data_IF_924008488770
#
_entry.id   IF_924008488770
#
_cell.length_a   1.000
_cell.length_b   1.000
_cell.length_c   1.000
_cell.angle_alpha   90.00
_cell.angle_beta   90.00
_cell.angle_gamma   90.00
#
_symmetry.space_group_name_H-M   'P 1'
#
loop_
_entity.id
_entity.type
_entity.pdbx_description
1 polymer ?
#
# COMPACT_ATOMS: atom_id res chain seq x y z
N UNK A 1 36.24 12.33 52.16
CA UNK A 1 36.64 13.93 51.91
C UNK A 1 35.68 13.24 50.35
N UNK A 2 34.64 14.32 50.57
CA UNK A 2 34.28 14.75 48.88
C UNK A 2 33.47 14.05 48.16
N UNK A 3 32.34 12.81 48.90
CA UNK A 3 31.09 12.22 48.03
C UNK A 3 29.90 13.23 48.00
N UNK A 4 29.99 13.74 46.60
CA UNK A 4 28.28 13.90 45.69
C UNK A 4 27.97 13.41 45.25
N UNK A 5 27.02 13.00 45.40
CA UNK A 5 25.93 12.06 44.78
C UNK A 5 25.11 12.79 43.38
N UNK A 6 25.24 12.24 42.46
CA UNK A 6 24.76 12.92 41.08
C UNK A 6 23.55 12.11 40.85
N UNK A 7 22.48 12.57 40.51
CA UNK A 7 21.23 12.16 40.15
C UNK A 7 21.36 12.34 38.09
N UNK A 8 20.98 11.72 37.80
CA UNK A 8 20.70 11.86 35.63
C UNK A 8 19.88 11.36 35.58
N UNK A 9 18.64 11.94 35.35
CA UNK A 9 17.38 11.48 35.26
C UNK A 9 17.17 12.28 33.84
N UNK A 10 17.03 11.03 33.15
CA UNK A 10 16.89 11.12 31.61
C UNK A 10 15.35 11.05 31.13
N UNK A 11 14.48 10.80 32.54
CA UNK A 11 12.76 10.33 32.25
C UNK A 11 12.31 11.76 31.56
N UNK A 12 10.99 11.55 31.25
CA UNK A 12 10.14 12.74 30.35
C UNK A 12 8.41 11.84 30.94
N UNK A 13 7.79 12.56 32.05
CA UNK A 13 8.37 12.89 32.99
C UNK A 13 9.10 12.87 33.74
N UNK A 14 9.78 13.52 34.50
CA UNK A 14 10.62 13.42 35.77
C UNK A 14 10.75 12.75 36.80
N UNK A 15 11.85 11.75 37.16
CA UNK A 15 11.61 10.76 38.29
C UNK A 15 12.09 11.24 39.07
N UNK A 16 12.58 12.02 39.40
CA UNK A 16 13.27 13.16 40.27
C UNK A 16 12.94 14.13 40.47
N UNK A 17 12.24 15.00 41.58
CA UNK A 17 11.74 16.07 42.32
C UNK A 17 12.69 16.93 42.43
N UNK A 18 12.32 18.12 41.53
CA UNK A 18 13.04 19.39 41.85
C UNK A 18 13.67 19.66 42.85
N UNK A 19 12.89 19.73 44.03
CA UNK A 19 13.55 19.58 44.99
C UNK A 19 14.67 19.08 45.32
N UNK A 20 15.17 17.60 45.24
CA UNK A 20 15.94 16.85 45.64
C UNK A 20 17.39 17.79 45.38
N UNK A 21 17.46 18.88 44.25
CA UNK A 21 18.41 19.48 44.36
C UNK A 21 18.93 20.67 45.87
N UNK A 22 17.90 20.89 46.26
CA UNK A 22 17.86 21.53 47.69
C UNK A 22 19.24 20.80 48.59
N UNK A 23 19.30 19.66 48.49
CA UNK A 23 20.21 18.96 49.37
C UNK A 23 22.00 19.28 49.02
N UNK A 24 22.71 19.50 50.49
CA UNK A 24 24.02 20.06 50.19
C UNK A 24 24.97 19.12 48.89
N UNK A 25 24.61 17.84 49.30
CA UNK A 25 25.48 16.65 48.92
C UNK A 25 24.66 16.15 47.48
N UNK A 26 24.26 16.56 47.12
CA UNK A 26 23.13 16.41 46.15
C UNK A 26 23.80 17.02 44.93
N UNK A 27 23.64 16.71 43.28
CA UNK A 27 23.31 17.36 42.01
C UNK A 27 22.29 16.30 41.21
N UNK A 28 21.20 17.65 40.94
CA UNK A 28 20.45 16.68 39.73
C UNK A 28 21.17 17.38 38.19
N UNK A 29 20.91 16.54 37.22
CA UNK A 29 21.21 16.86 36.10
C UNK A 29 19.52 16.14 35.06
N UNK A 30 19.03 16.89 34.36
CA UNK A 30 18.47 16.37 33.72
C UNK A 30 18.69 16.22 32.12
N UNK A 31 17.55 16.15 31.36
CA UNK A 31 17.63 15.84 30.11
C UNK A 31 18.25 17.42 29.36
N UNK A 32 18.13 18.49 30.01
CA UNK A 32 18.18 19.76 29.37
C UNK A 32 19.39 19.97 29.68
N UNK A 33 19.90 19.80 31.23
CA UNK A 33 21.46 20.09 31.54
C UNK A 33 22.41 19.43 30.70
N UNK A 34 21.86 18.02 29.76
CA UNK A 34 22.91 17.34 29.21
C UNK A 34 23.13 17.80 27.70
N UNK A 35 22.35 18.93 26.95
CA UNK A 35 22.37 19.20 25.86
C UNK A 35 23.77 20.21 25.65
N UNK A 36 23.91 21.18 26.97
CA UNK A 36 25.34 21.66 27.00
C UNK A 36 26.49 21.27 26.65
N UNK A 37 26.41 19.88 27.31
CA UNK A 37 27.77 18.61 26.75
C UNK A 37 27.64 18.15 25.84
N UNK A 38 26.82 18.30 24.25
CA UNK A 38 26.86 17.64 23.21
C UNK A 38 27.12 18.97 22.32
N UNK A 39 27.94 20.30 22.52
CA UNK A 39 28.30 20.42 21.67
C UNK A 39 29.73 20.31 21.14
N UNK A 40 30.48 19.70 21.86
CA UNK A 40 31.97 19.18 21.20
C UNK A 40 31.70 18.16 19.69
N UNK A 41 30.01 17.42 19.17
CA UNK A 41 29.89 16.49 18.40
C UNK A 41 28.69 17.62 17.44
N UNK A 42 28.81 18.15 17.93
CA UNK A 42 27.43 19.30 16.52
C UNK A 42 28.57 19.14 14.93
N UNK A 43 29.65 19.20 14.94
CA UNK A 43 29.74 18.84 13.65
C UNK A 43 29.61 17.54 13.06
N UNK A 44 29.84 16.77 13.77
CA UNK A 44 29.77 15.19 13.37
C UNK A 44 28.51 14.86 13.61
N UNK A 45 27.48 15.47 14.35
CA UNK A 45 25.86 15.10 14.43
C UNK A 45 25.30 15.74 13.22
N UNK A 46 26.10 16.83 12.37
CA UNK A 46 25.22 17.38 11.19
C UNK A 46 26.46 16.65 9.98
N UNK A 47 27.11 16.45 9.70
CA UNK A 47 27.69 15.09 9.02
C UNK A 47 26.69 13.99 9.10
N UNK A 48 26.62 13.44 10.09
CA UNK A 48 25.64 12.39 9.95
C UNK A 48 24.20 12.20 9.74
N UNK A 49 24.04 13.63 9.90
CA UNK A 49 22.37 13.85 9.69
C UNK A 49 22.07 14.06 8.52
N UNK A 50 23.50 14.73 7.83
CA UNK A 50 23.28 14.85 6.03
C UNK A 50 23.21 12.99 5.32
N UNK A 51 23.98 12.23 5.76
CA UNK A 51 24.18 11.07 5.47
C UNK A 51 22.99 10.35 5.61
N UNK A 52 22.02 10.44 7.18
CA UNK A 52 20.82 10.55 7.00
C UNK A 52 19.56 11.00 6.29
N UNK A 53 19.92 11.65 5.61
CA UNK A 53 19.00 12.46 4.90
C UNK A 53 18.73 11.98 3.50
N UNK A 54 20.06 12.21 3.26
CA UNK A 54 20.38 11.04 1.53
C UNK A 54 19.21 9.72 1.75
N UNK A 55 19.63 9.13 2.78
CA UNK A 55 19.16 7.37 2.83
C UNK A 55 17.38 7.87 2.65
N UNK A 56 16.89 9.02 3.79
CA UNK A 56 15.60 9.18 4.09
C UNK A 56 15.00 9.81 2.39
N UNK A 57 15.55 10.85 1.66
CA UNK A 57 15.19 10.94 0.57
C UNK A 57 14.87 9.79 -1.13
N UNK A 58 15.83 8.79 -0.57
CA UNK A 58 16.50 7.51 -1.54
C UNK A 58 14.99 6.64 -0.96
N UNK A 59 14.69 6.34 0.25
CA UNK A 59 13.69 5.28 0.56
C UNK A 59 12.33 6.26 0.62
N UNK A 60 12.13 7.97 0.39
CA UNK A 60 10.68 8.43 0.57
C UNK A 60 10.41 8.24 -1.05
N UNK A 61 11.29 8.40 -2.36
CA UNK A 61 11.23 7.82 -3.43
C UNK A 61 10.77 7.16 -3.75
N UNK A 62 11.40 5.85 -2.88
CA UNK A 62 10.54 4.11 -3.31
C UNK A 62 9.13 4.30 -2.63
N UNK A 63 9.10 4.55 -1.70
CA UNK A 63 7.58 4.91 -1.07
C UNK A 63 7.04 5.26 -1.81
N UNK A 64 6.93 6.50 -2.78
CA UNK A 64 6.31 6.97 -3.39
C UNK A 64 6.07 5.66 -4.57
N UNK A 65 7.22 5.89 -5.05
CA UNK A 65 6.89 5.02 -6.39
C UNK A 65 6.26 3.60 -5.82
N UNK A 66 6.31 3.04 -4.76
CA UNK A 66 5.34 2.29 -4.37
C UNK A 66 4.48 2.23 -4.33
N UNK A 67 3.47 3.11 -3.79
CA UNK A 67 2.47 3.50 -3.12
C UNK A 67 1.79 3.98 -4.42
N UNK A 68 2.55 5.03 -5.39
CA UNK A 68 1.32 5.27 -6.39
C UNK A 68 1.70 3.82 -7.50
N UNK A 69 2.31 2.97 -7.46
CA UNK A 69 1.99 1.61 -8.15
C UNK A 69 0.30 0.61 -8.00
N UNK A 70 0.59 1.65 -6.96
CA UNK A 70 -0.93 0.77 -5.93
C UNK A 70 -2.25 1.13 -6.38
N UNK A 71 -2.38 2.23 -7.26
CA UNK A 71 -3.41 2.78 -8.38
C UNK A 71 -3.97 1.40 -9.17
N UNK A 72 -2.75 0.94 -9.92
CA UNK A 72 -3.44 -0.21 -10.50
C UNK A 72 -4.46 -1.44 -10.21
N UNK A 73 -4.53 -1.13 -8.52
CA UNK A 73 -4.72 -2.46 -8.01
C UNK A 73 -6.45 -2.19 -8.29
N UNK A 74 -7.62 -1.56 -8.30
CA UNK A 74 -8.76 -1.44 -8.51
C UNK A 74 -9.11 -1.46 -9.88
N UNK A 75 -8.01 -1.08 -11.11
CA UNK A 75 -8.23 -1.31 -12.29
C UNK A 75 -8.10 -2.83 -13.08
N UNK A 76 -6.75 -4.09 -11.95
CA UNK A 76 -6.87 -5.30 -12.13
C UNK A 76 -8.49 -5.84 -11.96
N UNK A 77 -8.71 -5.62 -10.34
CA UNK A 77 -10.08 -6.07 -10.00
C UNK A 77 -11.48 -5.79 -11.01
N UNK A 78 -11.39 -4.76 -11.55
CA UNK A 78 -12.45 -4.34 -12.76
C UNK A 78 -12.15 -5.41 -14.02
N UNK A 79 -11.24 -5.29 -14.35
CA UNK A 79 -10.79 -6.25 -15.68
C UNK A 79 -11.14 -7.76 -15.54
N UNK A 80 -10.97 -8.26 -14.23
CA UNK A 80 -11.28 -9.47 -13.90
C UNK A 80 -12.80 -9.79 -13.66
N UNK A 81 -13.05 -8.48 -13.17
CA UNK A 81 -14.97 -9.05 -13.00
C UNK A 81 -15.65 -8.78 -14.80
N UNK A 82 -15.04 -7.70 -15.45
CA UNK A 82 -15.19 -7.84 -16.51
C UNK A 82 -15.11 -8.86 -17.89
N UNK A 83 -13.90 -9.64 -17.66
CA UNK A 83 -14.13 -10.65 -18.35
C UNK A 83 -14.27 -12.10 -17.57
N UNK A 84 -15.11 -11.93 -16.65
CA UNK A 84 -15.56 -13.13 -16.13
C UNK A 84 -17.02 -13.00 -16.23
N UNK A 85 -17.46 -11.65 -16.29
CA UNK A 85 -18.80 -11.42 -17.33
C UNK A 85 -19.37 -11.72 -18.35
N UNK A 86 -18.09 -11.98 -19.04
CA UNK A 86 -18.52 -12.20 -20.46
C UNK A 86 -18.31 -13.66 -20.66
N UNK A 87 -17.13 -14.21 -19.55
CA UNK A 87 -16.70 -16.05 -19.65
C UNK A 87 -18.13 -16.15 -19.33
N UNK A 88 -18.72 -16.06 -18.19
CA UNK A 88 -20.18 -16.72 -17.74
C UNK A 88 -21.12 -16.89 -18.61
N UNK A 89 -21.60 -15.30 -19.27
CA UNK A 89 -22.46 -15.63 -20.31
C UNK A 89 -22.24 -16.01 -21.28
N UNK A 90 -21.20 -15.85 -21.98
CA UNK A 90 -21.46 -17.19 -23.03
C UNK A 90 -20.67 -18.17 -22.76
N UNK A 91 -20.57 -18.81 -21.90
CA UNK A 91 -20.83 -20.38 -20.99
C UNK A 91 -21.90 -20.63 -21.23
N UNK A 92 -23.10 -20.05 -20.39
CA UNK A 92 -24.05 -20.29 -20.13
C UNK A 92 -25.25 -20.49 -21.43
N UNK A 93 -25.15 -19.39 -22.04
CA UNK A 93 -25.01 -19.60 -23.79
C UNK A 93 -25.20 -20.99 -24.61
N UNK A 94 -23.50 -21.57 -24.49
CA UNK A 94 -22.79 -22.60 -25.15
C UNK A 94 -23.72 -23.73 -24.26
N UNK A 95 -23.81 -23.83 -23.37
CA UNK A 95 -24.40 -25.09 -22.51
C UNK A 95 -25.63 -25.12 -23.03
N UNK A 96 -26.57 -23.71 -22.69
CA UNK A 96 -27.75 -24.00 -23.21
C UNK A 96 -27.94 -24.74 -24.77
N UNK A 97 -27.21 -23.93 -26.15
CA UNK A 97 -27.41 -24.93 -27.03
C UNK A 97 -26.70 -26.57 -26.82
N UNK A 98 -26.49 -26.99 -26.17
CA UNK A 98 -25.93 -28.51 -25.97
C UNK A 98 -26.47 -29.01 -25.57
N UNK A 99 -27.64 -28.87 -24.41
CA UNK A 99 -29.01 -29.45 -24.50
C UNK A 99 -28.80 -30.30 -22.86
N UNK A 100 -29.70 -31.25 -22.31
CA UNK A 100 -29.88 -31.24 -21.18
C UNK A 100 -29.01 -32.32 -20.82
N UNK A 101 -28.67 -33.40 -21.71
CA UNK A 101 -28.09 -34.91 -21.84
C UNK A 101 -26.85 -34.22 -21.71
N UNK A 102 -26.36 -33.28 -21.25
CA UNK A 102 -24.75 -33.12 -21.13
C UNK A 102 -24.07 -34.14 -20.13
N UNK A 103 -22.98 -34.66 -20.25
CA UNK A 103 -22.40 -34.94 -19.48
C UNK A 103 -21.92 -33.96 -18.10
N UNK A 104 -21.33 -34.39 -16.86
CA UNK A 104 -20.74 -33.50 -16.17
C UNK A 104 -19.38 -33.64 -16.38
N UNK A 105 -18.93 -34.64 -16.69
CA UNK A 105 -17.36 -34.60 -17.52
C UNK A 105 -16.92 -33.70 -18.70
N UNK A 106 -18.32 -33.22 -19.95
CA UNK A 106 -18.27 -32.68 -20.86
C UNK A 106 -18.02 -31.23 -20.03
N UNK A 107 -19.11 -31.11 -19.07
CA UNK A 107 -19.85 -29.71 -18.54
C UNK A 107 -18.06 -28.94 -17.92
N UNK A 108 -17.51 -29.91 -17.44
CA UNK A 108 -16.65 -29.35 -16.94
C UNK A 108 -15.22 -29.09 -17.75
N UNK A 109 -15.41 -29.88 -18.75
CA UNK A 109 -13.55 -29.17 -19.77
C UNK A 109 -14.32 -28.13 -20.64
N UNK A 110 -15.93 -27.64 -20.77
CA UNK A 110 -16.00 -26.35 -21.28
C UNK A 110 -15.91 -26.16 -20.20
N UNK A 111 -16.24 -25.19 -19.20
CA UNK A 111 -15.83 -24.69 -18.55
C UNK A 111 -14.26 -24.37 -17.99
N UNK A 112 -13.92 -25.23 -17.80
CA UNK A 112 -12.44 -25.22 -17.56
C UNK A 112 -11.66 -24.46 -18.96
N UNK A 113 -11.90 -24.70 -20.29
CA UNK A 113 -11.67 -24.39 -21.57
C UNK A 113 -12.15 -22.57 -21.84
N UNK A 114 -13.11 -22.41 -21.00
CA UNK A 114 -13.45 -20.97 -21.08
C UNK A 114 -12.35 -20.19 -20.46
N UNK A 115 -12.10 -20.50 -19.09
CA UNK A 115 -11.23 -20.38 -17.63
C UNK A 115 -10.58 -19.87 -18.52
N UNK A 116 -9.50 -21.11 -19.31
CA UNK A 116 -7.97 -21.44 -19.96
C UNK A 116 -7.94 -20.13 -20.74
N UNK A 117 -8.97 -19.91 -21.55
CA UNK A 117 -8.81 -18.79 -22.52
C UNK A 117 -9.03 -17.61 -21.91
N UNK A 118 -9.64 -16.88 -21.26
CA UNK A 118 -9.45 -15.73 -19.99
C UNK A 118 -8.21 -15.71 -19.92
N UNK A 119 -7.90 -16.33 -19.07
CA UNK A 119 -6.50 -16.71 -17.54
C UNK A 119 -5.13 -16.27 -18.79
N UNK A 120 -5.42 -17.21 -20.21
CA UNK A 120 -4.38 -16.76 -21.30
C UNK A 120 -4.27 -15.30 -21.62
N UNK A 121 -5.46 -15.05 -22.20
CA UNK A 121 -5.70 -13.61 -22.48
C UNK A 121 -5.21 -12.20 -21.62
N UNK A 122 -5.56 -12.50 -20.60
CA UNK A 122 -5.83 -11.70 -18.91
C UNK A 122 -4.09 -11.85 -18.71
N UNK A 123 -3.18 -12.67 -18.83
CA UNK A 123 -1.79 -12.50 -18.33
C UNK A 123 -0.98 -11.93 -18.46
N UNK A 124 -0.88 -11.32 -19.88
CA UNK A 124 -0.41 -10.15 -20.15
C UNK A 124 -0.42 -8.62 -19.55
N UNK A 125 -1.97 -8.30 -19.87
CA UNK A 125 -2.16 -6.98 -19.19
C UNK A 125 -2.07 -7.07 -17.44
N UNK A 126 -2.11 -8.04 -17.03
CA UNK A 126 -2.08 -8.75 -15.57
C UNK A 126 -0.81 -8.53 -14.94
N UNK A 127 0.15 -8.92 -15.93
CA UNK A 127 1.70 -8.86 -15.91
C UNK A 127 1.74 -7.22 -15.77
N UNK A 128 1.68 -6.78 -16.70
CA UNK A 128 1.93 -5.22 -17.08
C UNK A 128 1.23 -4.30 -16.51
N UNK A 129 0.27 -4.45 -15.54
CA UNK A 129 -0.16 -3.74 -14.70
C UNK A 129 0.44 -3.74 -13.22
N UNK A 130 1.38 -5.01 -12.76
CA UNK A 130 1.35 -5.25 -11.59
C UNK A 130 3.45 -4.78 -11.70
N UNK A 131 3.23 -3.53 -11.32
CA UNK A 131 4.91 -3.06 -10.98
C UNK A 131 4.88 -2.96 -9.26
N UNK A 132 6.33 -3.33 -9.28
CA UNK A 132 6.94 -3.13 -7.56
C UNK A 132 7.52 -2.35 -7.43
N UNK A 133 7.45 -1.38 -8.08
CA UNK A 133 7.99 0.48 -7.49
C UNK A 133 9.45 0.66 -7.53
N UNK A 134 10.35 -0.75 -8.00
CA UNK A 134 11.79 -0.23 -8.37
C UNK A 134 12.17 0.01 -9.03
N UNK A 135 11.24 0.35 -10.45
CA UNK A 135 12.05 1.26 -11.48
C UNK A 135 10.66 2.32 -12.14
N UNK A 136 11.46 3.49 -12.19
CA UNK A 136 10.24 4.68 -12.14
C UNK A 136 10.39 4.82 -14.03
N UNK A 137 11.07 4.28 -14.78
CA UNK A 137 10.32 4.25 -15.84
C UNK A 137 9.38 2.94 -16.51
N UNK A 138 9.26 2.07 -15.67
CA UNK A 138 8.36 1.07 -15.62
C UNK A 138 6.90 1.66 -15.04
N UNK A 139 6.99 2.62 -14.05
CA UNK A 139 6.10 3.11 -13.10
C UNK A 139 4.95 3.76 -14.53
N UNK A 140 5.55 4.71 -15.23
CA UNK A 140 4.84 5.88 -16.32
C UNK A 140 4.00 4.85 -17.08
N UNK A 141 5.10 4.21 -17.68
CA UNK A 141 4.46 2.94 -18.19
C UNK A 141 3.27 1.71 -18.31
N UNK A 142 3.08 1.44 -16.80
CA UNK A 142 2.17 1.59 -15.91
C UNK A 142 1.17 1.88 -15.42
N UNK A 143 0.99 2.90 -15.71
CA UNK A 143 0.10 3.72 -15.52
C UNK A 143 -0.70 4.05 -16.88
N UNK A 144 0.09 4.14 -17.84
CA UNK A 144 -0.62 4.45 -19.31
C UNK A 144 -1.42 3.50 -19.69
N UNK A 145 -0.86 1.79 -19.42
CA UNK A 145 -1.67 0.85 -19.86
C UNK A 145 -3.00 0.33 -18.57
N UNK A 146 -2.59 0.87 -17.53
CA UNK A 146 -4.12 0.96 -16.94
C UNK A 146 -4.79 2.28 -17.67
N UNK A 147 -4.63 3.22 -17.63
CA UNK A 147 -5.54 4.03 -18.72
C UNK A 147 -6.10 3.61 -19.84
N UNK A 148 -5.11 3.12 -20.60
CA UNK A 148 -5.53 2.08 -21.78
C UNK A 148 -6.53 1.53 -21.73
N UNK A 149 -6.65 0.73 -20.57
CA UNK A 149 -7.12 -0.57 -20.23
C UNK A 149 -8.24 -0.43 -20.13
N UNK A 150 -8.65 0.75 -18.66
CA UNK A 150 -9.85 1.58 -18.37
C UNK A 150 -10.78 2.14 -19.80
N UNK A 151 -9.55 2.64 -21.01
CA UNK A 151 -10.49 3.46 -22.21
C UNK A 151 -11.24 2.23 -23.15
N UNK A 152 -10.64 0.96 -23.41
CA UNK A 152 -10.99 -0.01 -23.85
C UNK A 152 -11.80 -0.74 -23.86
N UNK A 153 -11.82 -0.81 -22.00
CA UNK A 153 -12.80 -1.96 -21.32
C UNK A 153 -14.05 -1.29 -20.70
N UNK A 154 -13.93 0.04 -20.31
CA UNK A 154 -14.68 1.48 -20.07
C UNK A 154 -15.05 0.89 -18.45
N UNK A 155 -13.05 0.27 -17.91
CA UNK A 155 -13.95 -0.02 -16.63
C UNK A 155 -13.68 0.87 -15.47
N UNK A 156 -14.48 2.15 -15.81
CA UNK A 156 -14.30 3.63 -14.81
C UNK A 156 -15.68 3.86 -14.55
N UNK A 157 -16.52 3.30 -15.49
CA UNK A 157 -18.32 3.65 -15.18
C UNK A 157 -19.14 2.71 -14.45
N UNK A 158 -18.30 1.71 -14.23
CA UNK A 158 -18.94 0.24 -13.40
C UNK A 158 -18.95 0.53 -11.95
N UNK A 159 -18.05 1.99 -11.41
CA UNK A 159 -18.39 2.11 -10.18
C UNK A 159 -19.28 2.48 -10.17
N UNK A 160 -19.59 3.68 -10.84
CA UNK A 160 -20.56 4.94 -10.73
C UNK A 160 -21.71 4.06 -11.08
N UNK A 161 -22.50 3.05 -11.66
CA UNK A 161 -23.44 1.96 -11.37
C UNK A 161 -23.58 1.62 -10.52
N UNK A 162 -22.68 1.18 -9.86
CA UNK A 162 -22.66 -0.40 -8.96
C UNK A 162 -22.77 0.52 -7.24
N UNK A 163 -22.38 1.99 -7.41
CA UNK A 163 -22.66 2.56 -6.23
C UNK A 163 -23.50 3.12 -6.05
N UNK A 164 -24.37 4.08 -7.41
CA UNK A 164 -25.38 3.99 -7.24
C UNK A 164 -26.73 3.07 -7.10
N UNK A 165 -26.43 1.82 -7.77
CA UNK A 165 -27.51 0.58 -7.55
C UNK A 165 -27.25 0.33 -5.70
N UNK A 166 -26.05 0.59 -5.19
CA UNK A 166 -25.88 0.42 -3.55
C UNK A 166 -26.64 1.69 -2.70
N UNK A 167 -26.34 2.40 -3.22
CA UNK A 167 -26.98 3.78 -2.56
C UNK A 167 -28.71 3.58 -3.24
N UNK A 168 -29.01 3.46 -3.72
CA UNK A 168 -30.49 3.11 -4.08
C UNK A 168 -31.26 2.25 -3.34
N UNK A 169 -30.59 0.96 -3.25
CA UNK A 169 -30.58 -0.22 -2.14
C UNK A 169 -31.05 0.19 -0.82
N UNK A 170 -30.17 0.80 -0.13
CA UNK A 170 -29.76 1.75 1.06
C UNK A 170 -31.29 2.38 0.97
N UNK A 171 -31.30 3.54 0.57
CA UNK A 171 -32.54 4.26 0.69
C UNK A 171 -33.81 3.57 0.85
N UNK A 172 -34.24 2.62 -0.41
CA UNK A 172 -35.27 1.81 -0.02
C UNK A 172 -35.46 1.03 0.79
N UNK A 173 -34.72 0.72 1.55
CA UNK A 173 -34.81 -0.02 3.41
C UNK A 173 -34.79 0.72 4.81
N UNK A 174 -34.73 2.31 4.24
CA UNK A 174 -34.95 3.32 5.77
C UNK A 174 -36.23 3.51 5.49
#
# INVERSE_FOLDING_TARGET
VGGRRLFIDISVPRNVGSCVSDIDSVRVYNVDDLKEVVAANKEDRLRKAREAQVIIGEELKQFEAWRDSLETVPTIKKLRAYAERIRVAELEKCLGKMGDDISKKTRKAVDDLSRGIVNRMLHGPMQHLRCDGSDDRTLTETLENMHALNRMFSLETEISVLEQKVRAKVEQNQ
#
